data_IF_472120555934
#
_entry.id   IF_472120555934
#
_cell.length_a   1.000
_cell.length_b   1.000
_cell.length_c   1.000
_cell.angle_alpha   90.00
_cell.angle_beta   90.00
_cell.angle_gamma   90.00
#
_symmetry.space_group_name_H-M   'P 1'
#
loop_
_entity.id
_entity.type
_entity.pdbx_description
1 polymer ?
#
# COMPACT_ATOMS: atom_id res chain seq x y z
N UNK A 1 -2.30 18.86 -20.33
CA UNK A 1 -1.88 19.63 -19.09
C UNK A 1 -2.27 18.32 -17.77
N UNK A 2 -1.59 17.44 -17.41
CA UNK A 2 -1.98 16.33 -16.88
C UNK A 2 -2.03 17.50 -14.92
N UNK A 3 -3.01 17.41 -14.33
CA UNK A 3 -3.15 17.96 -12.95
C UNK A 3 -2.32 17.39 -12.26
N UNK A 4 -1.08 18.66 -11.58
CA UNK A 4 -0.85 18.08 -10.13
C UNK A 4 -1.71 17.74 -8.89
N UNK A 5 -1.31 16.09 -8.69
CA UNK A 5 -2.01 15.41 -7.86
C UNK A 5 -3.09 14.32 -8.36
N UNK A 6 -3.19 14.39 -9.63
CA UNK A 6 -3.79 13.18 -9.73
C UNK A 6 -3.58 12.10 -9.58
N UNK A 7 -2.30 12.07 -9.45
CA UNK A 7 -1.84 10.76 -8.52
C UNK A 7 -1.90 10.41 -7.56
N UNK A 8 -2.34 11.44 -6.09
CA UNK A 8 -2.62 11.68 -5.14
C UNK A 8 -4.19 11.41 -4.40
N UNK A 9 -4.78 12.33 -5.84
CA UNK A 9 -6.32 12.37 -5.39
C UNK A 9 -7.13 10.99 -5.99
N UNK A 10 -6.43 9.88 -6.05
CA UNK A 10 -7.02 8.48 -6.03
C UNK A 10 -7.49 8.01 -5.16
N UNK A 11 -6.63 7.94 -3.66
CA UNK A 11 -7.45 7.62 -2.73
C UNK A 11 -6.79 7.83 -1.59
N UNK A 12 -7.46 8.93 0.08
CA UNK A 12 -7.00 8.97 0.51
C UNK A 12 -6.30 8.18 1.89
N UNK A 13 -6.73 6.73 1.53
CA UNK A 13 -6.12 5.59 2.05
C UNK A 13 -4.82 5.00 2.10
N UNK A 14 -3.54 5.65 1.38
CA UNK A 14 -2.25 5.19 1.68
C UNK A 14 -1.67 6.17 2.56
N UNK A 15 -2.36 7.58 2.56
CA UNK A 15 -1.86 8.44 4.00
C UNK A 15 -2.50 8.32 5.37
N UNK A 16 -3.59 7.70 5.20
CA UNK A 16 -4.26 7.45 6.40
C UNK A 16 -3.72 5.87 7.42
N UNK A 17 -3.41 4.89 5.97
CA UNK A 17 -3.60 3.36 6.40
C UNK A 17 -1.79 3.19 6.37
N UNK A 18 -1.29 3.90 5.99
CA UNK A 18 0.63 3.77 5.30
C UNK A 18 1.36 3.66 7.00
N UNK A 19 1.19 5.04 7.55
CA UNK A 19 2.42 5.26 8.47
C UNK A 19 2.07 4.24 9.37
N UNK A 20 1.39 3.70 9.97
CA UNK A 20 1.05 2.72 11.06
C UNK A 20 1.91 1.51 10.73
N UNK A 21 1.25 1.18 9.28
CA UNK A 21 1.52 -0.16 8.86
C UNK A 21 2.82 -0.28 8.61
N UNK A 22 3.69 0.87 8.23
CA UNK A 22 5.14 0.96 7.82
C UNK A 22 5.68 1.07 9.08
N UNK A 23 5.48 1.83 10.16
CA UNK A 23 6.23 1.74 11.39
C UNK A 23 6.14 0.65 11.93
N UNK A 24 4.98 -0.41 11.66
CA UNK A 24 5.12 -1.89 12.07
C UNK A 24 6.25 -2.81 11.73
N UNK A 25 5.40 -2.78 10.06
CA UNK A 25 6.99 -3.52 9.65
C UNK A 25 8.34 -2.92 9.80
N UNK A 26 8.66 -1.84 9.96
CA UNK A 26 10.39 -1.18 10.09
C UNK A 26 10.52 -1.48 11.48
N UNK A 27 9.90 -1.94 12.96
CA UNK A 27 10.47 -2.08 13.88
C UNK A 27 10.02 -3.45 14.30
N UNK A 28 9.43 -4.06 12.94
CA UNK A 28 8.57 -5.84 13.37
C UNK A 28 8.13 -5.82 14.65
N UNK A 29 6.73 -5.03 14.68
CA UNK A 29 5.88 -5.46 16.06
C UNK A 29 5.38 -4.15 15.96
N UNK A 30 4.77 -3.73 17.25
CA UNK A 30 3.65 -2.83 17.54
C UNK A 30 4.57 -1.58 17.43
N UNK A 31 4.35 -0.15 16.83
CA UNK A 31 4.77 0.81 16.59
C UNK A 31 4.78 1.68 17.82
N UNK A 32 6.05 2.54 17.89
CA UNK A 32 5.62 3.56 19.00
C UNK A 32 4.97 4.57 18.09
N UNK A 33 4.42 5.45 18.87
CA UNK A 33 3.68 6.64 18.53
C UNK A 33 4.05 7.69 17.77
N UNK A 34 5.68 8.03 18.07
CA UNK A 34 6.72 8.60 17.82
C UNK A 34 7.06 7.96 15.99
N UNK A 35 7.11 6.70 16.52
CA UNK A 35 7.27 6.16 15.12
C UNK A 35 6.21 6.21 13.81
N UNK A 36 4.97 6.11 14.55
CA UNK A 36 3.99 6.02 13.30
C UNK A 36 3.97 8.21 12.92
N UNK A 37 3.97 8.80 14.08
CA UNK A 37 4.29 10.02 13.63
C UNK A 37 5.09 11.18 12.68
N UNK A 38 6.24 10.36 12.76
CA UNK A 38 7.69 10.09 12.17
C UNK A 38 6.95 9.76 10.51
N UNK A 39 6.67 9.02 10.62
CA UNK A 39 6.00 8.24 9.00
C UNK A 39 5.12 8.98 8.39
N UNK A 40 4.20 9.73 9.27
CA UNK A 40 2.74 10.39 8.60
C UNK A 40 3.30 11.68 8.04
N UNK A 41 5.07 12.71 8.88
CA UNK A 41 5.34 13.80 8.18
C UNK A 41 6.13 13.72 7.25
N UNK A 42 7.03 11.88 6.88
CA UNK A 42 7.24 11.79 5.98
C UNK A 42 6.57 11.77 4.47
N UNK A 43 5.48 10.84 4.93
CA UNK A 43 4.28 10.90 3.81
C UNK A 43 3.95 12.38 3.42
N UNK A 44 3.42 13.18 4.74
CA UNK A 44 3.29 14.20 3.96
C UNK A 44 3.84 15.60 3.55
N UNK A 45 5.47 15.04 3.75
CA UNK A 45 5.81 16.13 2.67
C UNK A 45 6.11 15.36 1.73
N UNK A 46 5.88 14.05 1.02
CA UNK A 46 5.90 13.84 0.14
C UNK A 46 4.78 13.68 -0.91
N UNK A 47 3.78 14.23 0.04
CA UNK A 47 2.27 14.68 -0.85
C UNK A 47 2.56 16.40 -0.97
N UNK A 48 2.98 16.65 -0.03
CA UNK A 48 3.02 18.34 -0.22
C UNK A 48 4.04 19.34 -1.06
N UNK A 49 5.03 18.52 -1.16
CA UNK A 49 6.40 18.53 -1.90
C UNK A 49 7.08 17.61 -2.91
N UNK A 50 6.66 16.80 -2.73
CA UNK A 50 7.11 15.43 -3.95
C UNK A 50 6.88 15.38 -4.91
N UNK A 51 7.16 14.62 -5.87
CA UNK A 51 7.09 14.51 -7.53
C UNK A 51 5.95 13.37 -7.39
N UNK A 52 5.54 12.63 -8.44
CA UNK A 52 4.99 11.47 -8.60
C UNK A 52 6.14 10.30 -8.63
N UNK A 53 7.28 10.54 -9.24
CA UNK A 53 8.47 10.00 -9.22
C UNK A 53 9.21 9.17 -7.53
N UNK A 54 9.16 10.78 -6.86
CA UNK A 54 9.15 10.36 -5.27
C UNK A 54 8.70 9.37 -4.78
N UNK A 55 7.17 9.61 -4.64
CA UNK A 55 6.16 8.62 -4.48
C UNK A 55 6.40 7.42 -4.82
N UNK A 56 6.22 7.03 -5.76
CA UNK A 56 6.11 5.87 -6.59
C UNK A 56 7.44 5.43 -5.91
N UNK A 57 8.61 5.92 -5.81
CA UNK A 57 9.81 5.21 -4.78
C UNK A 57 9.38 5.25 -3.56
N UNK A 58 8.92 5.66 -3.08
CA UNK A 58 8.45 5.48 -1.73
C UNK A 58 7.62 4.40 -1.55
N UNK A 59 6.49 4.20 -2.58
CA UNK A 59 5.40 2.92 -2.40
C UNK A 59 6.43 1.52 -2.58
N UNK A 60 7.26 2.08 -3.68
CA UNK A 60 8.22 0.50 -4.25
C UNK A 60 8.85 0.65 -2.88
N UNK A 61 9.67 1.24 -2.05
CA UNK A 61 10.35 0.97 -0.77
C UNK A 61 9.23 0.07 0.00
N UNK A 62 8.14 0.49 0.00
CA UNK A 62 7.31 -0.19 0.87
C UNK A 62 6.85 -1.90 0.61
N UNK A 63 7.22 -1.18 -0.98
CA UNK A 63 6.70 -3.22 -1.13
C UNK A 63 7.99 -4.54 -1.10
N UNK A 64 8.83 -3.59 -1.24
CA UNK A 64 10.48 -4.21 -0.59
C UNK A 64 10.13 -4.58 1.00
N UNK A 65 9.70 -3.53 1.92
CA UNK A 65 9.51 -3.98 3.40
C UNK A 65 8.80 -5.09 3.71
N UNK A 66 7.64 -5.08 2.73
CA UNK A 66 6.22 -6.31 2.51
C UNK A 66 6.84 -7.80 2.46
N UNK A 67 8.08 -7.72 1.43
CA UNK A 67 8.73 -8.87 1.36
C UNK A 67 9.85 -9.20 2.06
N UNK A 68 10.48 -8.56 2.43
CA UNK A 68 11.50 -8.78 3.71
C UNK A 68 11.38 -9.02 4.80
N UNK A 69 9.48 -9.11 5.02
CA UNK A 69 8.62 -9.65 6.37
C UNK A 69 8.05 -10.67 5.89
N UNK A 70 8.14 -11.17 4.86
CA UNK A 70 7.28 -12.43 4.71
C UNK A 70 7.19 -13.62 5.34
N UNK A 71 8.27 -13.92 6.15
CA UNK A 71 8.27 -14.59 6.97
C UNK A 71 8.08 -14.56 8.26
N UNK A 72 7.96 -13.40 8.34
CA UNK A 72 7.52 -13.15 10.20
C UNK A 72 5.97 -13.06 10.84
N UNK A 73 6.11 -14.03 11.82
CA UNK A 73 5.08 -14.60 12.22
C UNK A 73 4.16 -13.32 12.86
N UNK A 74 4.90 -12.51 13.50
CA UNK A 74 4.73 -12.10 14.88
C UNK A 74 3.14 -11.24 14.41
N UNK A 75 1.33 -11.00 15.06
CA UNK A 75 0.70 -10.48 14.22
C UNK A 75 0.92 -9.37 14.22
N UNK A 76 1.62 -8.16 14.74
CA UNK A 76 1.25 -7.09 14.10
C UNK A 76 1.93 -6.80 13.04
N UNK A 77 2.97 -7.48 12.11
CA UNK A 77 4.04 -7.49 11.11
C UNK A 77 3.19 -8.14 9.90
N UNK A 78 2.45 -9.28 10.61
CA UNK A 78 1.05 -10.01 9.68
C UNK A 78 0.30 -9.13 9.54
N UNK A 79 -0.56 -8.56 10.54
CA UNK A 79 -1.35 -7.48 10.07
C UNK A 79 -1.14 -6.18 9.45
N UNK A 80 0.16 -5.50 9.47
CA UNK A 80 0.68 -4.43 8.97
C UNK A 80 0.62 -5.15 7.32
N UNK A 81 1.34 -6.42 7.03
CA UNK A 81 1.70 -6.63 5.43
C UNK A 81 0.54 -6.81 4.84
N UNK A 82 -0.42 -6.92 5.88
CA UNK A 82 -1.84 -7.50 4.92
C UNK A 82 -2.25 -5.60 4.56
N UNK A 83 -2.57 -5.38 5.01
CA UNK A 83 -2.97 -3.67 5.00
C UNK A 83 -2.11 -2.74 4.50
N UNK A 84 -0.66 -2.43 3.88
CA UNK A 84 -0.11 -2.05 3.23
C UNK A 84 0.73 -2.67 1.99
N UNK A 85 -0.22 -4.18 1.78
CA UNK A 85 -0.16 -4.60 0.73
C UNK A 85 -1.54 -4.40 0.25
N UNK A 86 -2.97 -4.15 0.72
CA UNK A 86 -4.02 -4.29 -0.16
C UNK A 86 -4.17 -2.56 -0.61
N UNK A 87 -3.10 -1.37 0.62
CA UNK A 87 -3.22 -0.17 0.34
C UNK A 87 -2.68 -0.06 -1.17
N UNK A 88 -1.63 -0.48 -1.12
CA UNK A 88 -0.55 -0.41 -2.22
C UNK A 88 -0.92 -1.14 -3.52
N UNK A 89 -2.01 -2.05 -3.27
CA UNK A 89 -2.28 -2.47 -4.42
C UNK A 89 -3.18 -2.13 -5.17
N UNK A 90 -4.20 -1.17 -4.31
CA UNK A 90 -5.74 -0.63 -4.24
C UNK A 90 -4.79 0.72 -5.33
N UNK A 91 -4.03 1.22 -4.55
CA UNK A 91 -3.11 2.77 -5.13
C UNK A 91 -2.58 2.40 -6.96
N UNK A 92 -1.82 1.18 -7.24
CA UNK A 92 -0.94 0.68 -8.07
C UNK A 92 -2.18 0.38 -9.44
N UNK A 93 -3.47 0.00 -8.89
CA UNK A 93 -4.63 -0.62 -9.94
C UNK A 93 -4.81 0.40 -10.42
N UNK A 94 -5.17 1.38 -9.27
CA UNK A 94 -5.98 2.53 -9.78
C UNK A 94 -5.60 3.47 -11.18
N UNK A 95 -3.84 3.34 -10.57
CA UNK A 95 -3.22 4.23 -12.31
C UNK A 95 -3.31 3.60 -13.34
N UNK A 96 -3.97 2.11 -13.26
CA UNK A 96 -4.20 1.73 -14.83
C UNK A 96 -5.39 2.36 -15.62
N UNK A 97 -6.27 3.16 -15.30
CA UNK A 97 -7.45 3.99 -15.39
C UNK A 97 -6.75 5.47 -15.88
N UNK A 98 -5.56 5.25 -15.48
CA UNK A 98 -5.06 6.78 -15.41
C UNK A 98 -3.40 6.76 -16.97
N UNK A 99 -3.90 8.31 -17.60
CA UNK A 99 -2.74 8.37 -18.75
C UNK A 99 -1.47 8.81 -18.03
N UNK A 100 -0.65 8.17 -18.49
CA UNK A 100 0.49 8.30 -18.20
C UNK A 100 1.91 6.94 -18.36
N UNK A 101 2.92 7.20 -17.40
CA UNK A 101 3.63 5.94 -17.12
C UNK A 101 3.52 5.66 -15.57
N UNK A 102 2.57 5.74 -14.93
CA UNK A 102 2.28 5.19 -13.66
C UNK A 102 2.25 3.64 -13.56
N UNK A 103 0.93 3.01 -14.76
CA UNK A 103 0.89 2.39 -14.57
C UNK A 103 2.29 1.08 -15.23
N UNK A 104 2.63 1.72 -15.81
CA UNK A 104 4.20 0.55 -16.72
C UNK A 104 5.21 0.58 -15.21
N UNK A 105 5.26 2.00 -14.47
CA UNK A 105 6.56 1.75 -13.61
C UNK A 105 6.15 1.03 -12.65
N UNK A 106 5.05 0.80 -12.20
CA UNK A 106 4.15 -0.10 -10.96
C UNK A 106 3.77 -1.37 -11.44
N UNK A 107 4.36 -2.26 -12.37
CA UNK A 107 3.96 -2.91 -13.09
C UNK A 107 4.78 -4.18 -12.86
N UNK A 108 5.92 -4.07 -12.10
CA UNK A 108 6.57 -5.33 -11.23
C UNK A 108 6.07 -5.35 -9.71
N UNK A 109 5.52 -4.46 -9.48
CA UNK A 109 5.66 -3.80 -8.06
C UNK A 109 4.06 -4.83 -7.79
N UNK A 110 3.10 -5.02 -9.01
CA UNK A 110 1.77 -5.44 -9.09
C UNK A 110 2.06 -6.51 -8.99
N UNK A 111 2.59 -7.47 -9.83
CA UNK A 111 2.75 -8.55 -10.13
C UNK A 111 3.21 -9.09 -8.76
N UNK A 112 4.69 -8.56 -8.09
CA UNK A 112 4.50 -9.64 -6.77
C UNK A 112 3.55 -9.13 -5.54
N UNK A 113 2.63 -8.05 -5.58
CA UNK A 113 1.44 -7.66 -4.79
C UNK A 113 0.48 -8.57 -4.64
N UNK A 114 0.36 -9.08 -6.21
CA UNK A 114 -0.56 -10.30 -6.41
C UNK A 114 -0.30 -11.87 -6.27
N UNK A 115 1.27 -11.82 -5.96
CA UNK A 115 2.06 -13.15 -5.39
C UNK A 115 1.68 -13.15 -4.13
N UNK A 116 1.69 -12.32 -3.20
CA UNK A 116 1.66 -12.30 -1.91
C UNK A 116 0.39 -11.98 -1.37
N UNK A 117 -0.52 -11.55 -1.97
CA UNK A 117 -2.04 -12.24 -1.46
C UNK A 117 -2.48 -13.40 -1.29
N UNK A 118 -3.10 -13.94 -0.30
CA UNK A 118 -3.72 -15.12 -0.22
C UNK A 118 -4.80 -14.98 -1.35
N UNK A 119 -5.36 -16.30 -1.48
CA UNK A 119 -6.30 -16.68 -3.05
C UNK A 119 -7.49 -15.92 -2.43
N UNK A 120 -8.20 -14.96 -2.84
CA UNK A 120 -9.66 -14.81 -2.36
C UNK A 120 -10.40 -15.52 -1.69
N UNK A 121 -10.79 -15.38 -0.50
CA UNK A 121 -11.69 -16.05 0.06
C UNK A 121 -12.56 -16.45 -0.59
N UNK A 122 -13.31 -17.30 -1.73
CA UNK A 122 -14.38 -17.33 -2.87
C UNK A 122 -15.62 -17.49 -1.15
N UNK A 123 -16.36 -16.58 -1.42
CA UNK A 123 -17.39 -16.72 -1.06
C UNK A 123 -18.31 -17.76 -1.09
N UNK A 124 -18.52 -18.85 -0.21
CA UNK A 124 -20.04 -19.77 -0.51
C UNK A 124 -20.81 -18.75 -1.42
N UNK A 125 -21.77 -19.76 -2.22
CA UNK A 125 -23.19 -19.39 -2.88
C UNK A 125 -23.96 -18.80 -1.63
N UNK A 126 -24.45 -17.78 -1.49
CA UNK A 126 -25.14 -17.09 -0.40
C UNK A 126 -26.66 -17.82 -0.81
N UNK A 127 -26.81 -18.95 -0.18
CA UNK A 127 -27.87 -19.73 -0.49
C UNK A 127 -29.44 -19.17 0.10
N UNK A 128 -29.20 -17.80 -0.05
CA UNK A 128 -30.93 -17.00 -0.06
C UNK A 128 -31.77 -16.95 -1.23
N UNK A 129 -31.99 -18.25 -1.46
CA UNK A 129 -33.18 -17.98 -3.25
C UNK A 129 -34.41 -18.87 -3.01
N UNK A 130 -34.15 -19.60 -1.89
CA UNK A 130 -35.36 -20.88 -1.61
C UNK A 130 -36.19 -20.49 -0.65
N UNK A 131 -37.33 -20.06 -0.81
CA UNK A 131 -38.79 -19.81 -0.01
C UNK A 131 -39.76 -20.00 -0.77
#
# INVERSE_FOLDING_TARGET
MVKRGSWLSLTPEPERELPEAVAALRCGGHPSRAAVDSESARIERLVLRGSERAWLRYLHGVVELIDSRAAAEEPAVVGARRRATQVIANHHNLLLALPGSGAQRTSHDRARLAAAQPAPVSQPPDDRGRR
#
